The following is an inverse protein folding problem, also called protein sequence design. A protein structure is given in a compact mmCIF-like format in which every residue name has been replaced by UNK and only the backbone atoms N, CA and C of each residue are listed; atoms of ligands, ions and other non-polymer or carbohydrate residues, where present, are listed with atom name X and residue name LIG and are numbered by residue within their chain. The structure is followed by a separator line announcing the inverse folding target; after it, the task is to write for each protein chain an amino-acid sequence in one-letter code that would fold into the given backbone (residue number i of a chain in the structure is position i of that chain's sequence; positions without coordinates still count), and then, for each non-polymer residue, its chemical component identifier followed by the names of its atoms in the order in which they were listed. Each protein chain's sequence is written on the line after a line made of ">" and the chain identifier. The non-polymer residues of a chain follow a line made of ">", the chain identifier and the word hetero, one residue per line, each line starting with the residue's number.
data_IF_509895688371
#
_entry.id   IF_509895688371
#
_cell.length_a   1.000
_cell.length_b   1.000
_cell.length_c   1.000
_cell.angle_alpha   90.00
_cell.angle_beta   90.00
_cell.angle_gamma   90.00
#
_symmetry.space_group_name_H-M   'P 1'
#
loop_
_entity.id
_entity.type
_entity.pdbx_description
1 polymer ?
#
# COMPACT_ATOMS: atom_id res chain seq x y z
N UNK A 1 24.15 6.68 -27.99
CA UNK A 1 24.38 5.82 -26.73
C UNK A 1 22.74 6.09 -26.19
N UNK A 2 22.24 4.73 -26.07
CA UNK A 2 21.11 4.94 -25.99
C UNK A 2 21.11 5.39 -24.75
N UNK A 3 19.94 6.14 -24.00
CA UNK A 3 20.00 6.85 -23.00
C UNK A 3 19.33 5.91 -21.81
N UNK A 4 20.05 5.82 -20.49
CA UNK A 4 19.85 4.74 -19.75
C UNK A 4 18.24 4.81 -18.84
N UNK A 5 17.02 4.47 -18.92
CA UNK A 5 15.77 4.34 -18.89
C UNK A 5 15.94 4.29 -16.98
N UNK A 6 15.26 5.60 -16.73
CA UNK A 6 15.75 5.91 -14.84
C UNK A 6 14.20 5.94 -14.45
N UNK A 7 13.68 5.33 -13.35
CA UNK A 7 11.91 5.96 -12.95
C UNK A 7 12.50 5.97 -11.65
N UNK A 8 11.65 7.71 -11.02
CA UNK A 8 11.47 7.34 -10.07
C UNK A 8 9.93 6.88 -8.95
N UNK A 9 10.07 6.36 -8.00
CA UNK A 9 8.75 5.56 -7.63
C UNK A 9 8.27 6.42 -6.27
N UNK A 10 7.24 7.10 -5.86
CA UNK A 10 7.33 7.91 -4.28
C UNK A 10 6.15 7.29 -3.81
N UNK A 11 6.23 7.06 -3.05
CA UNK A 11 5.30 6.17 -1.73
C UNK A 11 5.59 5.51 -0.59
N UNK A 12 4.10 5.41 -0.01
CA UNK A 12 4.53 4.87 1.22
C UNK A 12 3.21 4.88 2.93
N UNK A 13 3.64 4.76 3.60
CA UNK A 13 3.66 4.93 4.87
C UNK A 13 2.15 3.95 5.16
N UNK A 14 1.82 2.82 4.65
CA UNK A 14 1.03 1.87 4.83
C UNK A 14 1.23 0.78 3.64
N UNK A 15 0.77 0.00 3.90
CA UNK A 15 0.75 -1.61 2.48
C UNK A 15 -0.13 -1.35 1.25
N UNK A 16 -1.30 -0.73 1.43
CA UNK A 16 -1.57 -0.09 0.27
C UNK A 16 -1.03 0.64 -0.57
N UNK A 17 -0.21 1.78 -0.15
CA UNK A 17 0.78 2.17 -1.30
C UNK A 17 2.29 1.34 -1.53
N UNK A 18 2.76 0.65 -0.22
CA UNK A 18 3.97 0.42 -0.79
C UNK A 18 3.77 -0.98 -1.47
N UNK A 19 3.02 -2.22 -1.79
CA UNK A 19 3.00 -2.78 -2.15
C UNK A 19 2.38 -2.72 -3.74
N UNK A 20 1.37 -1.85 -3.85
CA UNK A 20 1.31 -1.54 -5.52
C UNK A 20 2.19 -0.61 -5.67
N UNK A 21 3.32 -0.04 -5.41
CA UNK A 21 4.67 0.64 -5.83
C UNK A 21 5.64 -0.39 -6.28
N UNK A 22 5.59 -1.14 -5.43
CA UNK A 22 6.33 -2.52 -6.03
C UNK A 22 6.14 -3.32 -6.69
N UNK A 23 4.56 -3.26 -6.86
CA UNK A 23 3.74 -4.42 -7.68
C UNK A 23 3.95 -3.20 -9.41
N UNK A 24 4.43 -2.20 -9.43
CA UNK A 24 4.83 -0.88 -10.29
C UNK A 24 5.76 -1.01 -11.04
N UNK A 25 6.70 -1.34 -10.03
CA UNK A 25 8.17 -1.70 -10.52
C UNK A 25 8.95 -2.59 -11.21
N UNK A 26 8.24 -4.13 -10.09
CA UNK A 26 8.70 -5.36 -10.64
C UNK A 26 7.74 -5.16 -12.38
N UNK A 27 6.84 -4.78 -12.67
CA UNK A 27 5.91 -4.51 -13.86
C UNK A 27 6.65 -4.26 -15.37
N UNK A 28 7.56 -2.70 -14.86
CA UNK A 28 8.27 -2.02 -15.59
C UNK A 28 9.41 -2.87 -15.54
N UNK A 29 10.24 -3.51 -14.74
CA UNK A 29 11.46 -3.97 -14.41
C UNK A 29 11.40 -5.77 -15.86
N UNK A 30 10.03 -5.75 -15.42
CA UNK A 30 9.89 -7.31 -16.37
C UNK A 30 10.03 -7.32 -17.64
N UNK A 31 9.38 -5.70 -18.15
CA UNK A 31 9.29 -5.36 -19.77
C UNK A 31 10.26 -4.87 -19.96
N UNK A 32 11.23 -4.05 -18.97
CA UNK A 32 12.61 -3.19 -19.04
C UNK A 32 13.60 -3.65 -18.06
N UNK A 33 14.45 -4.70 -18.67
CA UNK A 33 15.39 -5.47 -17.41
C UNK A 33 16.44 -4.41 -17.08
N UNK A 34 17.02 -3.44 -18.34
CA UNK A 34 18.22 -2.70 -17.80
C UNK A 34 17.48 -1.24 -17.46
N UNK A 35 16.27 -1.05 -16.65
CA UNK A 35 15.70 0.27 -16.30
C UNK A 35 15.89 -0.03 -14.30
N UNK A 36 16.48 1.49 -14.55
CA UNK A 36 16.96 2.10 -12.67
C UNK A 36 15.84 2.48 -12.42
N UNK A 37 15.28 1.78 -11.46
CA UNK A 37 14.43 2.42 -10.49
C UNK A 37 14.68 2.57 -9.00
N UNK A 38 14.67 4.17 -8.84
CA UNK A 38 15.15 4.58 -7.19
C UNK A 38 13.71 4.62 -6.47
N UNK A 39 13.71 4.23 -5.52
CA UNK A 39 12.74 4.57 -4.36
C UNK A 39 12.58 5.74 -3.85
N UNK A 40 11.67 6.72 -3.29
CA UNK A 40 11.52 7.94 -2.79
C UNK A 40 10.22 7.40 -1.27
N UNK A 41 10.61 7.06 -0.09
CA UNK A 41 9.51 6.74 0.78
C UNK A 41 9.54 7.86 2.06
N UNK A 42 9.59 8.05 3.19
CA UNK A 42 9.46 8.74 4.23
C UNK A 42 10.30 7.82 5.21
N UNK A 43 11.12 8.71 6.02
CA UNK A 43 12.22 8.08 6.77
C UNK A 43 11.15 7.38 8.15
N UNK A 44 11.68 6.29 8.65
CA UNK A 44 10.62 5.87 9.97
C UNK A 44 9.97 4.77 9.28
N UNK A 45 9.45 4.79 8.18
CA UNK A 45 8.00 4.02 7.69
C UNK A 45 8.41 2.71 7.01
N UNK A 46 7.24 2.17 7.33
CA UNK A 46 7.30 0.69 6.57
C UNK A 46 8.03 0.36 5.09
N UNK A 47 7.97 1.15 4.45
CA UNK A 47 9.28 1.63 3.11
C UNK A 47 10.61 1.41 2.90
N UNK A 48 10.75 1.56 4.15
CA UNK A 48 12.06 1.55 4.68
C UNK A 48 12.71 0.29 4.16
N UNK A 49 12.11 -0.46 5.04
CA UNK A 49 12.06 -1.85 4.81
C UNK A 49 11.14 -2.99 3.90
N UNK A 50 10.78 -2.10 3.29
CA UNK A 50 10.15 -3.43 2.65
C UNK A 50 10.13 -3.10 1.14
N UNK A 51 10.63 -2.03 0.98
CA UNK A 51 11.11 -1.53 -0.63
C UNK A 51 12.71 -2.14 -0.54
N UNK A 52 13.56 -2.10 -0.10
CA UNK A 52 14.95 -3.05 0.21
C UNK A 52 14.87 -4.24 0.32
N UNK A 53 13.81 -5.26 0.93
CA UNK A 53 13.44 -6.19 0.97
C UNK A 53 13.13 -6.88 -0.49
N UNK A 54 12.80 -6.11 -1.30
CA UNK A 54 12.08 -6.09 -2.76
C UNK A 54 13.07 -6.50 -3.58
N UNK A 55 14.54 -5.60 -3.50
CA UNK A 55 15.36 -5.40 -4.06
C UNK A 55 15.91 -4.21 -4.72
N UNK A 56 15.02 -3.38 -4.39
CA UNK A 56 15.44 -1.69 -4.50
C UNK A 56 16.10 -0.61 -3.75
N UNK A 57 16.37 -0.03 -4.05
CA UNK A 57 17.25 1.11 -3.56
C UNK A 57 16.32 2.68 -3.42
N UNK A 58 16.33 2.57 -1.93
CA UNK A 58 15.16 3.89 -1.38
C UNK A 58 16.05 4.73 -0.90
N UNK A 59 15.48 6.09 -1.34
CA UNK A 59 15.78 7.29 -0.65
C UNK A 59 14.74 8.11 0.42
N UNK A 60 15.14 8.34 1.84
CA UNK A 60 14.13 9.00 2.99
C UNK A 60 14.01 10.21 2.73
N UNK A 61 12.43 10.86 3.06
CA UNK A 61 12.37 12.36 3.08
C UNK A 61 11.91 12.25 4.53
N UNK A 62 12.47 13.42 5.66
CA UNK A 62 11.90 13.73 6.78
C UNK A 62 10.54 14.30 7.02
N UNK A 63 9.62 13.15 6.16
CA UNK A 63 8.19 14.17 6.23
C UNK A 63 7.10 12.96 6.86
N UNK A 64 6.47 13.79 7.22
CA UNK A 64 5.24 12.92 8.23
C UNK A 64 3.77 13.79 8.21
N UNK A 65 2.88 13.07 8.09
CA UNK A 65 1.38 13.77 8.01
C UNK A 65 1.48 14.49 9.04
N UNK A 66 0.38 15.55 9.08
CA UNK A 66 -0.34 16.24 10.18
C UNK A 66 -1.51 15.52 10.88
N UNK A 67 -0.80 16.37 11.86
CA UNK A 67 -1.38 16.19 13.33
C UNK A 67 -3.06 16.73 12.89
N UNK A 68 -4.18 16.21 13.29
CA UNK A 68 -5.24 17.03 12.87
C UNK A 68 -5.77 17.10 14.58
N UNK A 69 -5.22 16.86 15.45
CA UNK A 69 -6.11 17.36 17.46
C UNK A 69 -5.25 18.24 17.44
N UNK A 70 -3.80 18.25 17.49
CA UNK A 70 -2.75 19.41 17.58
C UNK A 70 -2.18 20.30 16.52
N UNK A 71 -2.80 21.35 16.60
CA UNK A 71 -2.61 22.34 15.63
C UNK A 71 -1.14 23.06 15.32
N UNK A 72 -0.91 23.19 16.38
CA UNK A 72 0.46 24.05 16.68
C UNK A 72 1.51 22.89 16.72
N UNK A 73 1.46 21.41 16.49
CA UNK A 73 2.76 20.43 16.34
C UNK A 73 2.39 20.52 14.80
N UNK A 74 2.25 21.14 14.03
CA UNK A 74 1.82 21.43 12.24
C UNK A 74 3.26 22.55 12.08
N UNK A 75 3.59 22.99 12.73
CA UNK A 75 4.65 24.16 12.47
C UNK A 75 6.04 23.45 12.08
N UNK A 76 6.59 22.04 13.10
CA UNK A 76 7.33 21.32 12.76
C UNK A 76 6.91 20.38 11.64
N UNK A 77 5.79 19.93 10.99
CA UNK A 77 5.30 19.20 9.76
C UNK A 77 5.46 20.16 8.54
N UNK A 78 5.41 21.41 8.61
CA UNK A 78 6.15 22.66 7.71
C UNK A 78 7.22 22.72 7.29
N UNK A 79 7.97 22.56 8.56
CA UNK A 79 9.57 22.62 8.68
C UNK A 79 9.92 21.51 7.71
N UNK A 80 9.08 20.45 7.89
CA UNK A 80 9.80 19.26 7.32
C UNK A 80 9.08 18.73 5.87
N UNK A 81 8.25 19.25 5.28
CA UNK A 81 7.77 20.01 3.94
C UNK A 81 8.62 20.25 3.44
N UNK A 82 9.06 21.91 3.76
CA UNK A 82 9.80 22.22 3.19
C UNK A 82 11.34 22.02 3.00
N UNK A 83 11.96 20.78 4.12
CA UNK A 83 13.15 20.18 3.87
C UNK A 83 13.29 18.88 2.58
N UNK A 84 11.88 18.48 2.96
CA UNK A 84 11.37 17.10 2.15
C UNK A 84 11.83 17.81 0.48
N UNK A 85 11.07 18.87 0.14
CA UNK A 85 10.86 19.51 -1.43
C UNK A 85 12.62 19.79 -1.48
N UNK A 86 13.60 20.46 -0.76
CA UNK A 86 14.63 20.62 -0.98
C UNK A 86 15.76 19.11 -1.23
N UNK A 87 15.24 17.94 -0.15
CA UNK A 87 15.56 16.97 -0.29
C UNK A 87 15.30 16.09 -1.76
N UNK A 88 14.44 15.78 -1.99
CA UNK A 88 13.41 15.84 -3.23
C UNK A 88 13.90 16.22 -4.47
N UNK A 89 14.63 17.70 -4.53
CA UNK A 89 15.55 18.18 -5.62
C UNK A 89 16.56 18.02 -5.96
N UNK A 90 17.33 17.41 -4.81
CA UNK A 90 18.51 16.90 -4.74
C UNK A 90 18.36 15.83 -5.36
N UNK A 91 18.05 14.38 -4.47
CA UNK A 91 17.38 13.22 -5.30
C UNK A 91 17.52 13.16 -7.30
N UNK A 92 16.59 14.02 -7.37
CA UNK A 92 15.64 13.91 -8.48
C UNK A 92 17.14 14.59 -9.58
N UNK A 93 17.98 15.51 -9.27
CA UNK A 93 19.28 16.23 -9.84
C UNK A 93 20.34 15.07 -9.91
N UNK A 94 20.44 14.39 -8.89
CA UNK A 94 21.63 13.52 -8.89
C UNK A 94 20.83 12.18 -9.81
N UNK A 95 19.93 11.56 -9.37
CA UNK A 95 19.67 10.37 -10.09
C UNK A 95 19.06 10.79 -11.83
N UNK A 96 18.40 11.99 -11.92
CA UNK A 96 17.72 12.53 -13.23
C UNK A 96 17.05 11.06 -14.29
N UNK A 97 15.85 11.37 -13.79
CA UNK A 97 14.75 10.72 -13.99
C UNK A 97 13.92 11.04 -15.20
N UNK A 98 13.53 10.33 -16.23
CA UNK A 98 12.55 10.11 -17.33
C UNK A 98 11.25 10.50 -16.67
N UNK A 99 10.99 9.91 -15.76
CA UNK A 99 9.50 9.89 -15.03
C UNK A 99 9.52 9.32 -13.73
N UNK A 100 8.78 10.15 -13.43
CA UNK A 100 8.32 9.73 -12.12
C UNK A 100 6.97 9.91 -11.57
N UNK A 101 6.62 8.34 -11.06
CA UNK A 101 5.57 7.75 -10.15
C UNK A 101 4.90 7.66 -8.94
N UNK A 102 3.97 8.27 -8.79
CA UNK A 102 3.18 8.39 -7.17
C UNK A 102 2.30 8.23 -6.83
N UNK A 103 2.74 6.82 -6.08
CA UNK A 103 1.38 6.02 -5.53
C UNK A 103 0.77 6.68 -4.63
N UNK A 104 0.38 7.88 -3.88
CA UNK A 104 0.30 8.04 -2.63
C UNK A 104 1.23 7.89 -1.84
N UNK A 105 0.65 8.58 -0.18
CA UNK A 105 1.48 8.49 0.81
C UNK A 105 2.09 10.08 1.07
N UNK A 106 3.02 9.88 2.49
CA UNK A 106 3.36 11.55 2.16
C UNK A 106 4.67 11.89 1.58
N UNK A 107 5.53 10.70 1.56
CA UNK A 107 6.64 11.21 0.45
C UNK A 107 5.88 11.60 -1.05
N UNK A 108 5.02 11.03 -1.79
CA UNK A 108 5.20 11.39 -3.18
C UNK A 108 4.69 13.05 -3.46
N UNK A 109 4.08 13.49 -2.61
CA UNK A 109 3.69 14.89 -2.63
C UNK A 109 5.49 15.94 -2.49
N UNK A 110 6.39 15.87 -1.64
CA UNK A 110 6.72 16.42 -2.56
C UNK A 110 8.06 15.96 -3.42
N UNK A 111 7.98 13.85 -3.66
CA UNK A 111 8.65 14.14 -4.64
C UNK A 111 8.08 14.73 -6.28
N UNK A 112 6.86 14.26 -6.73
CA UNK A 112 6.06 14.54 -7.73
C UNK A 112 6.40 15.73 -7.77
N UNK A 113 5.59 16.70 -6.77
CA UNK A 113 6.10 18.19 -6.85
C UNK A 113 7.48 18.54 -7.51
N UNK A 114 8.00 18.45 -6.82
CA UNK A 114 9.64 18.95 -7.49
C UNK A 114 10.27 17.90 -8.79
N UNK A 115 9.78 17.07 -9.89
CA UNK A 115 9.71 16.05 -11.06
C UNK A 115 9.01 16.80 -11.88
N UNK A 116 7.55 17.57 -11.41
CA UNK A 116 6.89 18.08 -11.92
C UNK A 116 7.91 19.95 -12.37
N UNK A 117 7.99 20.20 -11.20
CA UNK A 117 8.92 21.56 -11.49
C UNK A 117 10.17 21.59 -12.07
N UNK A 118 10.54 19.91 -12.35
CA UNK A 118 11.47 20.34 -13.20
C UNK A 118 11.09 19.99 -14.96
N UNK A 119 10.00 20.06 -15.43
CA UNK A 119 9.50 19.14 -16.24
C UNK A 119 9.40 17.37 -16.42
N UNK A 120 9.57 17.04 -15.39
CA UNK A 120 10.19 15.50 -15.29
C UNK A 120 8.11 15.10 -15.72
N UNK A 121 7.86 14.30 -16.62
CA UNK A 121 6.86 13.65 -17.09
C UNK A 121 6.09 12.46 -15.49
N UNK A 122 5.39 13.14 -14.90
CA UNK A 122 4.67 12.26 -13.51
C UNK A 122 3.22 11.85 -13.66
N UNK A 123 3.01 10.00 -13.54
CA UNK A 123 2.15 9.51 -13.35
C UNK A 123 1.77 9.48 -11.61
N UNK A 124 0.47 9.24 -12.05
CA UNK A 124 -0.71 9.11 -10.69
C UNK A 124 -1.02 7.77 -10.57
N UNK A 125 -1.22 6.71 -9.45
CA UNK A 125 -1.65 5.79 -9.55
C UNK A 125 -2.36 6.08 -8.29
N UNK A 126 -4.25 5.47 -7.99
CA UNK A 126 -5.10 6.25 -7.04
C UNK A 126 -5.38 4.40 -6.76
N UNK A 127 -5.56 4.28 -5.63
CA UNK A 127 -5.63 2.60 -4.68
C UNK A 127 -7.29 2.39 -5.11
N UNK A 128 -7.76 3.64 -4.28
CA UNK A 128 -9.31 4.05 -3.59
C UNK A 128 -10.22 4.25 -4.49
N UNK A 129 -11.49 4.06 -4.24
CA UNK A 129 -12.92 4.69 -4.76
C UNK A 129 -12.68 6.35 -4.05
N UNK A 130 -12.18 6.83 -3.02
CA UNK A 130 -12.17 7.82 -2.36
C UNK A 130 -10.65 8.46 -2.55
N UNK A 131 -10.15 9.60 -3.65
CA UNK A 131 -8.79 10.01 -3.80
C UNK A 131 -8.27 10.66 -2.86
N UNK A 132 -6.99 9.85 -2.00
CA UNK A 132 -6.28 10.73 -1.30
C UNK A 132 -5.76 12.25 -1.27
N UNK A 133 -5.05 12.93 -0.80
CA UNK A 133 -5.22 14.22 -0.71
C UNK A 133 -4.42 14.47 -1.29
N UNK A 134 -3.17 13.84 -1.33
CA UNK A 134 -1.38 13.96 -1.92
C UNK A 134 -1.86 13.80 -3.70
N UNK A 135 -2.91 12.70 -3.78
CA UNK A 135 -2.89 12.56 -5.18
C UNK A 135 -3.58 13.67 -6.03
N UNK A 136 -4.92 14.23 -5.14
CA UNK A 136 -5.97 15.76 -5.47
C UNK A 136 -5.10 16.69 -5.54
N UNK A 137 -3.91 17.21 -4.66
CA UNK A 137 -3.05 18.08 -4.97
C UNK A 137 -1.96 18.07 -6.06
N UNK A 138 -1.58 16.74 -6.68
CA UNK A 138 -0.77 16.83 -7.93
C UNK A 138 -1.66 16.26 -9.19
N UNK A 139 -3.12 16.12 -9.64
CA UNK A 139 -3.56 15.83 -9.99
C UNK A 139 -3.22 16.27 -11.60
N UNK A 140 -3.09 17.77 -10.99
CA UNK A 140 -3.11 19.23 -12.38
C UNK A 140 -1.62 19.10 -12.74
N UNK A 141 -1.02 18.85 -11.97
CA UNK A 141 0.62 18.63 -12.23
C UNK A 141 0.66 17.13 -12.74
N UNK A 142 0.04 16.22 -12.58
CA UNK A 142 0.60 14.93 -13.65
C UNK A 142 0.05 15.17 -14.98
N UNK A 143 1.30 14.06 -16.34
CA UNK A 143 0.51 13.61 -17.09
C UNK A 143 -0.52 12.43 -17.40
N UNK A 144 -0.66 11.19 -16.08
CA UNK A 144 -1.66 10.37 -16.36
C UNK A 144 -1.89 10.27 -14.87
N UNK A 145 -2.96 9.59 -14.68
CA UNK A 145 -3.65 9.36 -13.42
C UNK A 145 -4.05 8.06 -13.55
N UNK A 146 -3.86 6.81 -13.40
CA UNK A 146 -4.37 5.21 -13.19
C UNK A 146 -5.14 5.46 -12.12
N UNK A 147 -6.33 5.02 -12.21
CA UNK A 147 -7.22 4.95 -11.07
C UNK A 147 -7.47 3.30 -11.08
N UNK A 148 -8.05 3.31 -9.63
CA UNK A 148 -8.41 1.78 -9.64
C UNK A 148 -10.10 1.37 -10.18
N UNK A 149 -11.16 2.45 -9.52
CA UNK A 149 -12.85 2.69 -9.64
C UNK A 149 -12.92 3.58 -10.68
N UNK A 150 -13.75 3.22 -10.91
CA UNK A 150 -14.89 4.45 -12.13
C UNK A 150 -15.65 5.71 -10.98
N UNK A 151 -15.80 6.49 -11.56
CA UNK A 151 -16.37 7.54 -10.95
C UNK A 151 -15.84 8.83 -10.41
N UNK A 152 -13.88 8.56 -10.67
CA UNK A 152 -12.86 9.19 -10.15
C UNK A 152 -12.60 10.77 -10.61
N UNK A 153 -13.21 11.20 -11.59
CA UNK A 153 -13.41 12.34 -12.11
C UNK A 153 -14.01 13.58 -11.52
N UNK A 154 -14.95 13.15 -10.49
CA UNK A 154 -14.90 14.14 -9.43
C UNK A 154 -13.97 14.29 -8.13
N UNK A 155 -12.66 13.82 -8.84
CA UNK A 155 -11.85 13.93 -8.20
C UNK A 155 -10.55 14.36 -8.72
N UNK A 156 -10.61 14.37 -10.31
CA UNK A 156 -9.40 14.29 -11.13
C UNK A 156 -9.82 14.48 -12.24
N UNK A 157 -8.93 15.69 -12.92
CA UNK A 157 -9.25 15.47 -14.37
C UNK A 157 -9.80 14.78 -15.07
N UNK A 158 -10.54 14.87 -15.94
CA UNK A 158 -11.27 13.46 -16.72
C UNK A 158 -10.81 12.64 -17.97
N UNK A 159 -9.50 14.14 -18.48
CA UNK A 159 -9.13 13.85 -19.78
C UNK A 159 -7.36 13.12 -19.19
N UNK A 160 -7.07 13.31 -18.05
CA UNK A 160 -6.23 12.31 -17.61
C UNK A 160 -6.33 11.15 -17.02
N UNK A 161 -6.98 10.71 -16.51
CA UNK A 161 -7.63 9.56 -16.04
C UNK A 161 -7.68 8.28 -17.28
N UNK A 162 -7.02 7.19 -16.57
CA UNK A 162 -6.95 5.80 -16.96
C UNK A 162 -7.16 4.45 -16.20
N UNK A 163 -8.74 3.70 -15.88
CA UNK A 163 -9.15 2.81 -15.57
C UNK A 163 -7.77 1.79 -15.74
N UNK A 164 -7.19 1.33 -14.88
CA UNK A 164 -6.07 0.29 -15.08
C UNK A 164 -6.35 -1.00 -13.82
N UNK A 165 -6.96 -0.29 -12.66
CA UNK A 165 -7.58 -1.30 -11.86
C UNK A 165 -5.93 -1.34 -11.12
N UNK A 166 -5.69 -1.84 -9.82
CA UNK A 166 -4.89 -1.88 -8.35
C UNK A 166 -3.87 -2.71 -9.00
N UNK A 167 -2.77 -2.24 -9.32
CA UNK A 167 -1.68 -3.22 -9.00
C UNK A 167 -1.51 -4.42 -8.23
N UNK A 168 -1.54 -5.35 -8.34
CA UNK A 168 -1.68 -6.73 -7.87
C UNK A 168 -0.08 -7.51 -8.29
N UNK A 169 0.04 -8.13 -6.71
CA UNK A 169 1.67 -8.82 -7.05
C UNK A 169 1.72 -9.80 -7.66
N UNK A 170 2.70 -10.25 -8.22
CA UNK A 170 2.89 -11.13 -9.38
C UNK A 170 2.67 -12.27 -8.59
N UNK A 171 3.46 -12.84 -7.78
CA UNK A 171 3.25 -14.19 -6.74
C UNK A 171 1.84 -14.55 -6.51
N UNK A 172 0.85 -13.61 -6.44
CA UNK A 172 -0.63 -13.96 -6.19
C UNK A 172 -1.00 -14.58 -7.52
N UNK A 173 -0.70 -13.36 -8.65
CA UNK A 173 -1.48 -14.16 -10.00
C UNK A 173 -0.82 -15.77 -9.96
N UNK A 174 0.39 -16.10 -9.55
CA UNK A 174 1.19 -16.86 -10.30
C UNK A 174 1.33 -18.13 -9.60
N UNK A 175 0.52 -17.78 -8.35
CA UNK A 175 0.40 -18.90 -7.02
C UNK A 175 -0.35 -20.07 -7.92
N UNK A 176 0.31 -21.43 -8.03
CA UNK A 176 -0.46 -22.44 -8.41
C UNK A 176 -0.75 -23.52 -7.12
N UNK A 177 -0.68 -23.28 -6.38
CA UNK A 177 -1.39 -23.91 -5.08
C UNK A 177 -3.09 -24.10 -5.10
N UNK A 178 -3.51 -25.29 -5.01
CA UNK A 178 -4.81 -25.30 -5.21
C UNK A 178 -5.37 -25.06 -4.07
N UNK A 179 -6.53 -24.80 -4.08
CA UNK A 179 -7.72 -24.25 -2.46
C UNK A 179 -7.46 -25.43 -1.68
N UNK A 180 -7.74 -26.60 -2.13
CA UNK A 180 -7.49 -27.59 -1.17
C UNK A 180 -6.14 -27.75 -0.24
N UNK A 181 -4.76 -27.75 -1.04
CA UNK A 181 -3.54 -27.42 -0.68
C UNK A 181 -3.64 -26.54 0.17
N UNK A 182 -4.19 -25.35 -0.02
CA UNK A 182 -4.61 -23.87 1.04
C UNK A 182 -5.01 -24.86 2.32
N UNK A 183 -6.34 -24.71 1.96
CA UNK A 183 -7.04 -24.75 3.26
C UNK A 183 -6.65 -25.77 4.63
N UNK A 184 -5.76 -26.48 3.81
CA UNK A 184 -4.62 -28.40 4.43
C UNK A 184 -3.81 -27.11 5.12
N UNK A 185 -3.07 -26.31 4.68
CA UNK A 185 -1.87 -25.71 5.21
C UNK A 185 -2.59 -24.69 6.51
N UNK A 186 -3.66 -24.53 6.78
CA UNK A 186 -3.96 -24.08 8.13
C UNK A 186 -4.69 -24.75 8.97
N UNK A 187 -4.43 -26.37 8.85
CA UNK A 187 -4.86 -27.47 9.44
C UNK A 187 -6.66 -27.64 9.64
N UNK A 188 -6.94 -26.50 8.29
CA UNK A 188 -8.50 -26.88 7.94
C UNK A 188 -9.06 -28.52 7.42
N UNK A 189 -10.15 -28.53 7.49
CA UNK A 189 -10.87 -29.88 6.45
C UNK A 189 -11.19 -28.71 4.97
N UNK A 190 -10.43 -29.35 3.58
CA UNK A 190 -11.06 -28.72 2.47
C UNK A 190 -11.93 -29.72 2.25
N UNK A 191 -12.75 -30.16 2.59
CA UNK A 191 -14.43 -30.63 2.19
C UNK A 191 -15.39 -29.34 2.69
N UNK A 192 -15.38 -28.63 3.70
CA UNK A 192 -15.64 -27.79 3.87
C UNK A 192 -15.80 -26.50 3.51
N UNK A 193 -16.88 -25.42 3.46
CA UNK A 193 -16.44 -24.28 3.41
C UNK A 193 -16.26 -23.35 4.01
N UNK A 194 -15.08 -22.98 3.65
CA UNK A 194 -13.98 -21.83 4.16
C UNK A 194 -14.05 -20.14 4.07
N UNK A 195 -14.62 -20.00 5.08
CA UNK A 195 -14.34 -18.33 5.00
C UNK A 195 -13.31 -17.63 5.54
N UNK A 196 -12.60 -16.73 4.29
CA UNK A 196 -11.45 -16.04 5.43
C UNK A 196 -11.89 -14.32 5.54
N UNK A 197 -11.42 -14.06 6.39
CA UNK A 197 -11.90 -12.50 6.97
C UNK A 197 -10.51 -11.97 7.00
N UNK A 198 -10.47 -10.99 6.49
CA UNK A 198 -9.08 -10.22 6.13
C UNK A 198 -9.10 -8.77 6.47
N UNK A 199 -8.82 -8.67 7.74
CA UNK A 199 -8.83 -6.73 8.66
C UNK A 199 -7.71 -5.35 8.29
N UNK A 200 -6.51 -6.53 7.11
CA UNK A 200 -5.66 -5.64 7.00
C UNK A 200 -4.62 -5.60 7.83
N UNK A 201 -3.48 -4.93 7.37
CA UNK A 201 -2.15 -4.95 8.69
C UNK A 201 -2.51 -4.65 9.79
N UNK A 202 -3.38 -4.04 9.95
CA UNK A 202 -3.33 -3.13 11.12
C UNK A 202 -4.85 -4.21 12.00
N UNK A 203 -5.14 -4.37 11.13
CA UNK A 203 -6.77 -4.86 11.58
C UNK A 203 -7.87 -4.22 10.99
N UNK A 204 -8.85 -4.17 11.43
CA UNK A 204 -10.44 -3.70 10.97
C UNK A 204 -11.35 -4.00 12.58
N UNK A 205 -11.23 -3.01 13.35
CA UNK A 205 -12.26 -3.06 14.74
C UNK A 205 -13.46 -3.80 14.52
N UNK A 206 -14.46 -3.07 13.57
CA UNK A 206 -15.43 -3.96 13.16
C UNK A 206 -15.52 -4.73 12.69
N UNK A 207 -14.63 -5.61 12.17
CA UNK A 207 -14.92 -6.82 11.65
C UNK A 207 -14.32 -7.81 12.89
N UNK A 208 -13.35 -6.93 13.36
CA UNK A 208 -12.81 -8.17 14.70
C UNK A 208 -13.56 -8.04 15.89
N UNK A 209 -14.74 -6.80 16.01
CA UNK A 209 -15.52 -7.60 17.39
C UNK A 209 -17.04 -7.96 16.63
N UNK A 210 -17.52 -8.01 15.48
CA UNK A 210 -18.20 -9.08 14.85
C UNK A 210 -17.69 -10.55 14.90
N UNK A 211 -16.88 -10.66 14.73
CA UNK A 211 -16.44 -12.18 14.88
C UNK A 211 -16.60 -12.54 16.04
N UNK A 212 -15.86 -11.82 16.97
CA UNK A 212 -15.85 -12.14 18.81
C UNK A 212 -17.41 -12.08 19.26
N UNK A 213 -18.06 -11.36 18.90
CA UNK A 213 -19.40 -11.15 19.66
C UNK A 213 -20.43 -12.07 19.09
N UNK A 214 -19.91 -13.05 17.98
CA UNK A 214 -20.70 -14.34 17.75
C UNK A 214 -19.94 -15.48 17.36
N UNK A 215 -19.04 -15.80 18.22
CA UNK A 215 -18.48 -17.06 17.94
C UNK A 215 -19.54 -18.19 18.46
N UNK A 216 -20.45 -18.30 19.17
CA UNK A 216 -21.59 -19.24 18.84
C UNK A 216 -21.95 -19.77 17.65
N UNK A 217 -22.07 -18.36 17.04
CA UNK A 217 -22.97 -18.47 16.00
C UNK A 217 -21.44 -19.31 14.51
N UNK A 218 -20.72 -18.87 14.78
CA UNK A 218 -19.67 -19.61 13.93
C UNK A 218 -19.38 -20.72 14.01
N UNK A 219 -19.87 -21.17 15.41
CA UNK A 219 -19.62 -22.79 15.92
C UNK A 219 -20.90 -23.52 15.36
N UNK A 220 -22.15 -22.68 15.26
CA UNK A 220 -23.25 -23.59 14.76
C UNK A 220 -23.24 -23.55 13.17
N UNK A 221 -22.64 -22.76 12.58
CA UNK A 221 -22.70 -22.84 11.10
C UNK A 221 -21.80 -23.66 10.51
N UNK A 222 -21.52 -24.11 10.96
CA UNK A 222 -21.11 -25.81 10.05
C UNK A 222 -19.80 -25.35 9.20
N UNK A 223 -19.10 -23.81 9.01
CA UNK A 223 -18.40 -23.33 8.14
C UNK A 223 -17.22 -22.89 8.72
N UNK A 224 -15.71 -22.94 8.33
CA UNK A 224 -14.22 -22.82 8.73
C UNK A 224 -14.46 -21.23 8.45
N UNK A 225 -13.46 -21.14 9.26
CA UNK A 225 -12.98 -19.68 9.10
C UNK A 225 -11.77 -19.29 8.96
N UNK A 226 -10.83 -18.51 8.79
CA UNK A 226 -9.75 -18.08 8.28
C UNK A 226 -9.42 -16.96 9.11
N UNK A 227 -9.61 -16.30 10.29
CA UNK A 227 -9.53 -14.72 10.57
C UNK A 227 -7.98 -14.32 11.17
N UNK A 228 -7.87 -12.98 9.95
CA UNK A 228 -6.77 -12.19 9.79
C UNK A 228 -6.97 -11.08 10.66
N UNK A 229 -6.66 -11.06 11.71
CA UNK A 229 -7.10 -10.06 13.01
C UNK A 229 -6.18 -8.25 12.92
N UNK A 230 -4.79 -8.63 11.88
CA UNK A 230 -4.20 -7.55 12.13
C UNK A 230 -3.28 -7.74 13.48
N UNK A 231 -2.33 -7.13 13.14
CA UNK A 231 -1.35 -7.10 14.49
C UNK A 231 -1.42 -6.40 15.73
N UNK A 232 -2.62 -4.91 15.25
CA UNK A 232 -2.83 -4.26 16.78
C UNK A 232 -4.11 -4.98 17.46
N UNK A 233 -4.88 -6.12 16.91
CA UNK A 233 -5.83 -6.40 17.59
C UNK A 233 -5.29 -8.05 18.51
N UNK A 234 -4.71 -8.47 17.57
CA UNK A 234 -4.49 -10.16 17.49
C UNK A 234 -4.48 -10.34 19.30
N UNK A 235 -3.25 -9.83 20.17
CA UNK A 235 -2.90 -10.49 21.25
C UNK A 235 -4.17 -10.29 21.84
N UNK A 236 -5.27 -8.81 22.31
CA UNK A 236 -6.29 -9.43 22.70
C UNK A 236 -7.56 -10.42 22.18
N UNK A 237 -7.12 -10.33 21.57
CA UNK A 237 -8.61 -11.48 20.69
C UNK A 237 -8.05 -12.64 20.97
N UNK A 238 -6.80 -12.95 20.99
CA UNK A 238 -6.16 -14.45 21.33
C UNK A 238 -6.38 -15.03 22.39
N UNK A 239 -6.48 -13.59 24.05
CA UNK A 239 -6.80 -13.68 25.30
C UNK A 239 -8.40 -13.42 25.69
N UNK A 240 -8.61 -13.28 24.87
CA UNK A 240 -10.26 -13.45 24.59
C UNK A 240 -10.68 -14.74 24.47
N UNK A 241 -10.61 -15.30 23.48
CA UNK A 241 -10.85 -17.42 22.68
C UNK A 241 -10.38 -17.66 24.17
N UNK A 242 -8.91 -17.63 24.81
CA UNK A 242 -8.84 -17.98 25.72
C UNK A 242 -9.95 -18.44 26.81
N UNK A 243 -11.03 -17.64 27.07
CA UNK A 243 -12.01 -17.57 27.85
C UNK A 243 -13.11 -18.74 27.59
N UNK A 244 -13.18 -19.31 25.81
CA UNK A 244 -14.19 -19.90 25.22
C UNK A 244 -13.49 -21.27 25.00
N UNK A 245 -14.43 -21.89 24.36
CA UNK A 245 -14.17 -23.44 24.28
C UNK A 245 -13.11 -23.16 22.93
N UNK A 246 -12.64 -23.99 22.73
CA UNK A 246 -11.76 -24.52 21.72
C UNK A 246 -12.59 -25.23 20.54
N UNK A 247 -12.66 -23.77 19.81
CA UNK A 247 -12.82 -23.88 18.13
C UNK A 247 -12.17 -24.56 16.79
N UNK A 248 -12.04 -25.77 16.48
CA UNK A 248 -11.45 -26.21 15.65
C UNK A 248 -11.21 -25.72 14.55
N UNK A 249 -12.75 -25.21 13.82
CA UNK A 249 -13.08 -24.96 12.60
C UNK A 249 -12.58 -23.45 12.23
N UNK A 250 -11.87 -22.80 13.68
CA UNK A 250 -11.14 -20.99 13.44
C UNK A 250 -10.15 -20.96 13.73
N UNK A 251 -9.44 -20.89 12.58
CA UNK A 251 -8.09 -20.30 12.47
C UNK A 251 -7.53 -18.77 12.84
N UNK A 252 -6.85 -18.20 13.25
CA UNK A 252 -6.71 -17.21 14.03
C UNK A 252 -5.31 -16.80 13.92
N UNK A 253 -4.99 -15.40 13.14
CA UNK A 253 -3.74 -14.97 12.46
C UNK A 253 -3.54 -13.74 12.78
N UNK A 254 -2.00 -13.03 13.02
CA UNK A 254 -1.91 -11.50 13.08
C UNK A 254 -1.69 -11.06 11.50
N UNK A 255 -1.62 -11.62 10.48
CA UNK A 255 -1.21 -11.84 9.39
C UNK A 255 -0.89 -13.25 8.00
N UNK A 256 -1.51 -12.71 7.17
CA UNK A 256 -1.19 -13.87 5.90
C UNK A 256 -0.59 -13.60 5.08
#
# INVERSE_FOLDING_TARGET
>A
MDEELKIIISGGGTGGHIFPAISIANAIKAQRPDVKILFVGALGRMEMQRVPAAGYEIKGLPICGFDRKHLLKNISVLLKIWKSQHMAKKIIKEFKPMAAVGVGGYASGPTLNQAAAMNIPCLIQEQNSYAGVTNKLLAKKAKKICVAYDGMERFFPADKIIKTGNPVRQAILETKISQKEAVLSFGLDPSKKTILLVGGSLGARTINESILNHLDLVEESGVQFIWQTGKYYNSSIMDELKKHKELPMLKVTDFI
#
